data_IF_685716330321
#
_entry.id   IF_685716330321
#
_cell.length_a   1.000
_cell.length_b   1.000
_cell.length_c   1.000
_cell.angle_alpha   90.00
_cell.angle_beta   90.00
_cell.angle_gamma   90.00
#
_symmetry.space_group_name_H-M   'P 1'
#
loop_
_entity.id
_entity.type
_entity.pdbx_description
1 polymer ?
#
# COMPACT_ATOMS: atom_id res chain seq x y z
N UNK A 1 10.72 17.18 -17.83
CA UNK A 1 10.34 16.10 -17.89
C UNK A 1 10.35 15.49 -16.57
N UNK A 2 9.36 15.35 -15.55
CA UNK A 2 10.17 14.62 -14.33
C UNK A 2 10.81 13.31 -14.41
N UNK A 3 11.65 13.34 -13.57
CA UNK A 3 12.65 11.75 -13.64
C UNK A 3 11.48 11.06 -12.36
N UNK A 4 10.30 10.29 -12.94
CA UNK A 4 9.62 9.57 -12.18
C UNK A 4 10.37 8.27 -12.12
N UNK A 5 10.10 7.71 -10.90
CA UNK A 5 10.83 6.40 -10.67
C UNK A 5 9.87 5.38 -11.07
N UNK A 6 9.40 4.41 -11.39
CA UNK A 6 8.79 3.40 -11.56
C UNK A 6 8.72 2.32 -9.99
N UNK A 7 7.30 2.30 -10.16
CA UNK A 7 6.74 1.16 -8.27
C UNK A 7 6.56 -0.10 -8.97
N UNK A 8 7.31 -0.97 -8.48
CA UNK A 8 7.44 -2.41 -8.54
C UNK A 8 6.84 -3.20 -7.38
N UNK A 9 5.41 -3.93 -7.75
CA UNK A 9 4.59 -4.66 -6.93
C UNK A 9 5.25 -6.18 -7.04
N UNK A 10 5.17 -6.35 -6.19
CA UNK A 10 5.96 -8.21 -5.74
C UNK A 10 4.60 -8.67 -5.82
N UNK A 11 4.36 -9.91 -6.40
CA UNK A 11 2.74 -10.88 -6.36
C UNK A 11 2.36 -10.99 -5.16
N UNK A 12 3.11 -11.03 -3.92
CA UNK A 12 2.27 -11.00 -2.27
C UNK A 12 1.72 -9.67 -2.60
N UNK A 13 2.14 -8.52 -2.63
CA UNK A 13 0.70 -7.48 -2.26
C UNK A 13 -0.64 -7.73 -2.97
N UNK A 14 -0.62 -8.18 -4.00
CA UNK A 14 -2.04 -8.49 -4.76
C UNK A 14 -2.88 -9.46 -3.41
N UNK A 15 -2.53 -10.47 -3.53
CA UNK A 15 -2.86 -11.21 -1.61
C UNK A 15 -3.43 -10.53 -0.42
N UNK A 16 -2.25 -9.63 -0.53
CA UNK A 16 -2.07 -8.46 1.20
C UNK A 16 -3.47 -7.75 0.75
N UNK A 17 -3.44 -7.25 -0.86
CA UNK A 17 -4.41 -6.35 -0.59
C UNK A 17 -6.17 -6.45 -1.06
N UNK A 18 -5.75 -7.99 -1.36
CA UNK A 18 -7.19 -8.72 -1.64
C UNK A 18 -7.56 -9.09 -0.14
N UNK A 19 -6.77 -9.57 0.61
CA UNK A 19 -7.19 -10.19 1.96
C UNK A 19 -7.49 -9.12 2.96
N UNK A 20 -7.00 -7.61 2.67
CA UNK A 20 -7.74 -6.40 3.12
C UNK A 20 -8.89 -6.13 2.87
N UNK A 21 -8.99 -6.25 1.40
CA UNK A 21 -10.43 -5.99 1.17
C UNK A 21 -11.42 -7.03 1.76
N UNK A 22 -10.93 -8.50 1.41
CA UNK A 22 -11.97 -9.43 1.71
C UNK A 22 -12.24 -8.77 3.49
N UNK A 23 -11.41 -9.02 4.32
CA UNK A 23 -11.42 -8.47 5.80
C UNK A 23 -12.48 -7.49 5.91
N UNK A 24 -12.39 -6.59 5.03
CA UNK A 24 -13.19 -4.84 5.75
C UNK A 24 -14.53 -5.59 4.99
N UNK A 25 -14.58 -5.84 3.54
CA UNK A 25 -16.10 -5.87 2.99
C UNK A 25 -16.77 -7.17 3.35
N UNK A 26 -16.13 -8.42 4.00
CA UNK A 26 -17.32 -9.69 3.89
C UNK A 26 -17.15 -9.87 5.57
N UNK A 27 -16.00 -9.90 6.40
CA UNK A 27 -15.79 -9.80 7.99
C UNK A 27 -16.52 -8.97 8.78
N UNK A 28 -16.50 -7.43 8.44
CA UNK A 28 -16.78 -6.61 8.76
C UNK A 28 -17.98 -5.78 8.55
N UNK A 29 -18.62 -6.43 6.37
CA UNK A 29 -19.54 -5.95 6.59
C UNK A 29 -19.36 -4.84 5.94
N UNK A 30 -18.12 -4.19 6.00
CA UNK A 30 -18.30 -2.68 5.21
C UNK A 30 -17.47 -2.33 3.78
N UNK A 31 -18.41 -2.72 2.76
CA UNK A 31 -17.57 -3.07 1.38
C UNK A 31 -17.13 -1.71 0.67
N UNK A 32 -17.99 -0.59 1.48
CA UNK A 32 -17.92 0.71 0.90
C UNK A 32 -16.65 1.56 1.33
N UNK A 33 -16.24 0.81 2.69
CA UNK A 33 -15.36 1.15 3.66
C UNK A 33 -13.82 0.72 2.56
N UNK A 34 -14.33 -0.68 1.81
CA UNK A 34 -12.95 -1.69 1.84
C UNK A 34 -12.52 -0.61 0.68
N UNK A 35 -13.80 -0.22 -0.30
CA UNK A 35 -12.92 0.60 -1.79
C UNK A 35 -12.52 1.26 -1.59
N UNK A 36 -12.85 2.58 -0.57
CA UNK A 36 -12.43 3.88 -0.22
C UNK A 36 -10.48 3.69 0.38
N UNK A 37 -10.62 2.60 1.01
CA UNK A 37 -8.94 1.76 1.22
C UNK A 37 -8.08 2.05 1.00
N UNK A 38 -8.97 0.90 -0.53
CA UNK A 38 -7.94 0.32 -1.31
C UNK A 38 -7.60 1.84 -2.34
N UNK A 39 -8.43 3.08 -2.66
CA UNK A 39 -7.79 4.21 -3.50
C UNK A 39 -6.95 4.58 -2.55
N UNK A 40 -7.62 4.98 -1.22
CA UNK A 40 -6.34 5.48 -0.71
C UNK A 40 -4.91 4.25 -0.60
N UNK A 41 -4.46 3.77 -0.19
CA UNK A 41 -3.27 2.49 -0.82
C UNK A 41 -2.78 3.22 -1.87
N UNK A 42 -4.10 2.47 -3.06
CA UNK A 42 -3.14 3.25 -4.75
C UNK A 42 -2.52 4.30 -4.69
N UNK A 43 -3.15 5.90 -4.37
CA UNK A 43 -2.55 6.60 -4.32
C UNK A 43 -1.53 6.65 -3.52
N UNK A 44 -1.43 6.15 -2.42
CA UNK A 44 -0.14 6.37 -1.41
C UNK A 44 0.75 5.15 -2.25
N UNK A 45 0.60 4.50 -2.83
CA UNK A 45 1.77 3.72 -3.85
C UNK A 45 2.14 4.62 -4.96
N UNK A 46 1.37 4.73 -5.67
CA UNK A 46 2.04 5.69 -6.50
C UNK A 46 2.65 6.92 -6.73
N UNK A 47 2.00 7.76 -5.35
CA UNK A 47 2.89 8.80 -4.88
C UNK A 47 4.38 8.67 -5.04
N UNK A 48 4.98 7.82 -4.57
CA UNK A 48 5.96 7.23 -4.63
C UNK A 48 6.89 7.06 -5.73
N UNK A 49 6.34 7.46 -6.87
CA UNK A 49 6.99 7.12 -8.28
C UNK A 49 7.39 8.74 -8.45
N UNK A 50 6.64 9.67 -7.75
CA UNK A 50 7.99 11.40 -7.52
C UNK A 50 8.70 11.32 -5.97
N UNK A 51 7.64 10.67 -5.24
CA UNK A 51 8.54 11.14 -3.70
C UNK A 51 9.00 9.28 -3.17
N UNK A 52 10.10 8.45 -3.61
CA UNK A 52 9.80 7.81 -3.38
C UNK A 52 10.53 7.57 -1.77
N UNK A 53 10.86 8.61 -0.96
CA UNK A 53 11.52 8.55 0.16
C UNK A 53 10.32 9.22 0.90
N UNK A 54 9.37 9.11 0.74
CA UNK A 54 7.98 9.81 1.51
C UNK A 54 8.44 9.15 2.32
N UNK A 55 8.24 7.77 3.39
CA UNK A 55 8.13 7.06 4.37
C UNK A 55 9.62 7.38 4.82
N UNK A 56 9.56 6.92 6.55
CA UNK A 56 10.69 7.12 7.31
C UNK A 56 11.53 5.99 7.09
N UNK A 57 12.59 5.78 7.23
CA UNK A 57 13.29 4.50 7.87
C UNK A 57 13.26 3.71 8.64
N UNK A 58 12.57 2.82 8.49
CA UNK A 58 12.40 1.96 9.83
C UNK A 58 13.52 0.88 10.81
N UNK A 59 14.03 1.83 12.02
CA UNK A 59 15.05 1.32 13.03
C UNK A 59 14.68 0.62 13.63
N UNK A 60 13.50 0.11 13.99
CA UNK A 60 12.69 -0.78 14.87
C UNK A 60 11.79 -1.13 14.89
N UNK A 61 11.13 -2.54 15.80
CA UNK A 61 10.30 -3.50 15.39
C UNK A 61 10.43 -4.64 14.10
N UNK A 62 9.61 -5.03 14.25
CA UNK A 62 9.48 -6.49 13.21
C UNK A 62 10.03 -6.15 11.60
N UNK A 63 9.92 -4.87 11.58
CA UNK A 63 10.19 -4.57 9.80
C UNK A 63 11.62 -3.42 10.20
N UNK A 64 12.26 -3.18 11.02
CA UNK A 64 13.67 -3.21 11.01
C UNK A 64 14.72 -3.15 10.35
N UNK A 65 15.25 -2.22 9.47
CA UNK A 65 15.87 -2.45 8.06
C UNK A 65 15.47 -2.74 7.48
N UNK A 66 14.33 -2.84 7.10
CA UNK A 66 13.55 -3.53 5.86
C UNK A 66 12.44 -2.64 5.03
N UNK A 67 12.93 -0.94 5.57
CA UNK A 67 12.34 -0.35 4.83
C UNK A 67 12.62 1.09 4.86
#
# INVERSE_FOLDING_TARGET
>A
MENKYAVKLLPRVYRDLDGIYAYIAETLTEPVIALKLLDSLEEAIFSLESIPQRGALRKTGAYADRG
#
